data_IF_527361884366
#
_entry.id   IF_527361884366
#
_cell.length_a   1.000
_cell.length_b   1.000
_cell.length_c   1.000
_cell.angle_alpha   90.00
_cell.angle_beta   90.00
_cell.angle_gamma   90.00
#
_symmetry.space_group_name_H-M   'P 1'
#
loop_
_entity.id
_entity.type
_entity.pdbx_description
1 polymer ?
#
# COMPACT_ATOMS: atom_id res chain seq x y z
N UNK A 1 16.95 -2.11 -41.51
CA UNK A 1 16.14 -2.12 -40.92
C UNK A 1 16.02 -3.07 -39.83
N UNK A 2 16.76 -3.52 -38.44
CA UNK A 2 16.46 -4.34 -37.92
C UNK A 2 15.15 -4.40 -37.06
N UNK A 3 14.22 -5.57 -36.62
CA UNK A 3 13.37 -5.96 -36.16
C UNK A 3 13.52 -6.43 -35.14
N UNK A 4 14.17 -5.58 -33.85
CA UNK A 4 13.88 -6.11 -32.58
C UNK A 4 12.31 -7.42 -31.87
N UNK A 5 12.66 -8.69 -32.18
CA UNK A 5 11.86 -9.33 -31.59
C UNK A 5 11.49 -9.42 -30.11
N UNK A 6 10.31 -8.94 -29.87
CA UNK A 6 9.75 -8.76 -28.28
C UNK A 6 9.68 -9.70 -27.54
N UNK A 7 10.63 -10.49 -26.80
CA UNK A 7 10.42 -11.01 -26.08
C UNK A 7 9.42 -11.31 -24.61
N UNK A 8 8.23 -11.80 -25.26
CA UNK A 8 7.77 -11.86 -24.03
C UNK A 8 7.79 -11.86 -22.45
N UNK A 9 8.08 -11.26 -22.13
CA UNK A 9 8.56 -11.39 -20.63
C UNK A 9 7.14 -12.69 -19.63
N UNK A 10 7.94 -13.92 -19.15
CA UNK A 10 6.90 -14.80 -18.30
C UNK A 10 5.87 -14.01 -17.29
N UNK A 11 4.41 -14.36 -17.65
CA UNK A 11 3.52 -13.55 -16.99
C UNK A 11 3.86 -14.64 -15.64
N UNK A 12 4.70 -13.33 -14.66
CA UNK A 12 4.98 -14.01 -13.45
C UNK A 12 3.15 -15.18 -12.56
N UNK A 13 3.57 -15.97 -12.24
CA UNK A 13 2.66 -16.69 -11.16
C UNK A 13 2.11 -16.03 -10.56
N UNK A 14 0.81 -15.37 -10.90
CA UNK A 14 0.07 -14.81 -9.61
C UNK A 14 -0.38 -16.10 -8.65
N UNK A 15 -0.21 -16.24 -7.44
CA UNK A 15 -0.43 -17.27 -6.40
C UNK A 15 -1.42 -16.20 -6.06
N UNK A 16 -2.56 -16.69 -6.16
CA UNK A 16 -3.83 -15.77 -5.32
C UNK A 16 -4.08 -16.58 -4.39
N UNK A 17 -3.77 -16.62 -2.82
CA UNK A 17 -3.70 -17.01 -2.05
C UNK A 17 -5.09 -16.64 -1.51
N UNK A 18 -5.95 -17.95 -1.28
CA UNK A 18 -7.63 -17.66 -0.46
C UNK A 18 -7.98 -16.77 0.52
N UNK A 19 -6.77 -17.11 1.39
CA UNK A 19 -6.73 -16.07 2.77
C UNK A 19 -5.74 -15.43 3.27
N UNK A 20 -5.53 -14.58 3.09
CA UNK A 20 -4.74 -13.52 3.66
C UNK A 20 -4.25 -14.20 5.01
N UNK A 21 -2.68 -13.66 5.69
CA UNK A 21 -2.71 -13.73 6.95
C UNK A 21 -2.92 -12.58 7.71
N UNK A 22 -3.15 -12.46 9.13
CA UNK A 22 -3.98 -11.45 9.45
C UNK A 22 -2.85 -10.68 9.83
N UNK A 23 -2.55 -9.42 9.99
CA UNK A 23 -1.37 -8.33 10.67
C UNK A 23 -2.29 -7.64 11.77
N UNK A 24 -3.56 -7.83 12.52
CA UNK A 24 -4.12 -6.62 13.24
C UNK A 24 -3.03 -6.44 14.24
N UNK A 25 -2.72 -7.54 14.76
CA UNK A 25 -1.96 -7.65 16.13
C UNK A 25 -0.46 -7.59 16.20
N UNK A 26 0.42 -7.27 14.93
CA UNK A 26 1.28 -7.38 14.82
C UNK A 26 2.31 -5.77 15.11
N UNK A 27 3.05 -6.04 16.03
CA UNK A 27 3.78 -4.43 16.75
C UNK A 27 4.36 -3.65 15.72
N UNK A 28 4.74 -4.00 14.66
CA UNK A 28 5.28 -3.50 13.72
C UNK A 28 4.40 -2.05 13.12
N UNK A 29 2.96 -2.75 12.94
CA UNK A 29 1.74 -2.04 11.96
C UNK A 29 0.97 -1.91 13.38
N UNK A 30 1.26 -1.62 14.54
CA UNK A 30 0.34 -1.01 15.80
C UNK A 30 1.57 0.21 15.72
N UNK A 31 2.71 0.33 16.07
CA UNK A 31 3.60 1.45 16.25
C UNK A 31 3.36 2.70 15.17
N UNK A 32 3.15 1.91 14.08
CA UNK A 32 3.09 2.71 12.46
C UNK A 32 1.86 3.59 12.72
N UNK A 33 0.49 2.82 13.52
CA UNK A 33 -0.91 3.36 13.51
C UNK A 33 -0.83 4.38 14.57
N UNK A 34 -0.29 4.68 15.54
CA UNK A 34 0.35 5.17 16.75
C UNK A 34 1.29 6.44 16.20
N UNK A 35 2.24 6.08 15.67
CA UNK A 35 2.94 7.17 15.05
C UNK A 35 2.05 8.38 14.06
N UNK A 36 1.45 7.61 13.10
CA UNK A 36 0.70 8.45 12.21
C UNK A 36 -0.79 9.47 12.72
N UNK A 37 -1.38 8.30 13.91
CA UNK A 37 -2.35 8.94 14.79
C UNK A 37 -1.51 10.06 14.87
N UNK A 38 -0.44 10.79 16.13
CA UNK A 38 0.40 11.33 16.55
C UNK A 38 0.48 12.64 15.75
N UNK A 39 1.47 12.14 14.61
CA UNK A 39 1.24 13.07 13.30
C UNK A 39 0.23 13.65 12.91
N UNK A 40 -0.82 13.09 12.75
CA UNK A 40 -2.12 13.64 12.17
C UNK A 40 -2.75 14.68 13.43
N UNK A 41 -2.74 14.48 14.22
CA UNK A 41 -3.10 15.24 15.71
C UNK A 41 -1.77 16.74 15.73
N UNK A 42 -0.85 16.20 15.14
CA UNK A 42 0.58 17.47 15.30
C UNK A 42 0.12 18.24 13.97
N UNK A 43 0.14 17.85 13.00
CA UNK A 43 -0.20 18.63 11.91
C UNK A 43 -1.43 19.12 11.10
N UNK A 44 -2.82 18.15 11.51
CA UNK A 44 -3.50 18.34 10.97
C UNK A 44 -3.75 17.38 9.89
N UNK A 45 -4.91 16.94 9.04
CA UNK A 45 -5.35 16.53 7.96
C UNK A 45 -5.14 17.61 6.85
N UNK A 46 -4.49 17.37 5.53
CA UNK A 46 -4.31 18.27 4.14
C UNK A 46 -5.93 18.76 3.79
N UNK A 47 -6.07 20.04 3.60
CA UNK A 47 -7.42 20.80 3.32
C UNK A 47 -7.72 19.97 2.55
N UNK A 48 -7.19 18.47 1.42
CA UNK A 48 -8.31 18.07 0.27
C UNK A 48 -8.63 17.34 0.63
N UNK A 49 -8.67 16.83 2.35
CA UNK A 49 -9.41 16.24 2.73
C UNK A 49 -10.68 16.70 3.90
N UNK A 50 -10.79 17.68 4.00
CA UNK A 50 -11.94 18.07 4.30
C UNK A 50 -12.90 18.24 3.41
N UNK A 51 -14.04 17.13 3.66
CA UNK A 51 -15.26 16.96 2.54
C UNK A 51 -15.84 18.58 2.70
N UNK A 52 -15.58 18.58 1.45
CA UNK A 52 -16.82 20.09 0.91
C UNK A 52 -18.49 19.69 1.31
N UNK A 53 -19.21 20.13 2.26
CA UNK A 53 -20.36 19.78 2.90
C UNK A 53 -21.17 20.22 1.48
#
# INVERSE_FOLDING_TARGET
MSTAAVKKGRMDEVIVVKKMRDYSNDPAFKKKAEEAKAFIKKHGLPDTFSKKK
#
